data_IF_629540906560
#
_entry.id   IF_629540906560
#
_cell.length_a   1.000
_cell.length_b   1.000
_cell.length_c   1.000
_cell.angle_alpha   90.00
_cell.angle_beta   90.00
_cell.angle_gamma   90.00
#
_symmetry.space_group_name_H-M   'P 1'
#
loop_
_entity.id
_entity.type
_entity.pdbx_description
1 polymer ?
#
# COMPACT_ATOMS: atom_id res chain seq x y z
N UNK A 1 -8.72 -27.90 2.60
CA UNK A 1 -8.14 -26.86 3.31
C UNK A 1 -7.03 -26.31 2.18
N UNK A 2 -7.21 -25.30 1.19
CA UNK A 2 -6.61 -24.26 0.21
C UNK A 2 -5.33 -24.31 0.52
N UNK A 3 -4.10 -24.71 -0.20
CA UNK A 3 -2.84 -24.57 0.14
C UNK A 3 -2.21 -23.18 -0.64
N UNK A 4 -2.66 -22.22 0.62
CA UNK A 4 -2.47 -20.88 0.34
C UNK A 4 -0.92 -20.63 -0.34
N UNK A 5 -0.30 -20.41 -1.43
CA UNK A 5 1.23 -20.55 -1.23
C UNK A 5 1.50 -19.74 -0.28
N UNK A 6 2.98 -19.83 0.03
CA UNK A 6 3.80 -19.13 1.25
C UNK A 6 3.88 -17.78 1.29
N UNK A 7 2.67 -16.64 1.00
CA UNK A 7 2.78 -15.35 0.80
C UNK A 7 4.66 -14.52 1.40
N UNK A 8 5.63 -15.39 0.70
CA UNK A 8 6.71 -14.68 1.73
C UNK A 8 7.38 -13.68 0.35
N UNK A 9 7.39 -12.46 1.51
CA UNK A 9 7.76 -11.10 0.67
C UNK A 9 8.87 -10.57 1.10
N UNK A 10 9.91 -11.60 1.76
CA UNK A 10 11.04 -11.25 1.93
C UNK A 10 12.18 -11.52 0.53
N UNK A 11 11.22 -12.19 -0.48
CA UNK A 11 11.86 -12.99 -1.43
C UNK A 11 11.49 -11.85 -3.16
N UNK A 12 10.62 -10.96 -2.65
CA UNK A 12 9.93 -10.50 -3.61
C UNK A 12 10.67 -8.65 -3.80
N UNK A 13 10.68 -8.40 -2.31
CA UNK A 13 11.32 -7.04 -2.29
C UNK A 13 12.44 -5.83 -3.11
N UNK A 14 13.09 -7.01 -3.23
CA UNK A 14 14.99 -6.42 -3.62
C UNK A 14 14.62 -6.43 -5.70
N UNK A 15 13.34 -7.32 -6.10
CA UNK A 15 13.15 -7.81 -7.78
C UNK A 15 11.83 -7.26 -7.96
N UNK A 16 10.84 -6.25 -7.11
CA UNK A 16 9.85 -6.04 -7.70
C UNK A 16 10.60 -4.60 -8.49
N UNK A 17 9.97 -4.70 -10.00
CA UNK A 17 10.27 -3.12 -10.80
C UNK A 17 9.10 -2.41 -10.85
N UNK A 18 9.69 -1.22 -10.37
CA UNK A 18 9.11 -0.36 -10.02
C UNK A 18 8.86 0.82 -11.24
N UNK A 19 9.66 1.13 -12.10
CA UNK A 19 9.96 1.74 -13.22
C UNK A 19 8.26 2.15 -14.47
N UNK A 20 8.09 0.96 -14.37
CA UNK A 20 7.02 1.42 -15.33
C UNK A 20 5.28 1.29 -13.71
N UNK A 21 6.00 1.90 -12.81
CA UNK A 21 4.65 1.97 -12.11
C UNK A 21 3.49 3.21 -12.33
N UNK A 22 2.27 3.21 -12.37
CA UNK A 22 1.36 4.11 -12.14
C UNK A 22 1.12 4.27 -10.66
N UNK A 23 1.34 5.90 -10.74
CA UNK A 23 0.99 6.09 -9.16
C UNK A 23 -0.35 6.73 -8.89
N UNK A 24 -1.32 6.19 -7.96
CA UNK A 24 -2.50 6.76 -7.87
C UNK A 24 -2.39 7.16 -6.26
N UNK A 25 -2.61 8.88 -6.56
CA UNK A 25 -3.23 9.73 -4.58
C UNK A 25 -3.70 9.15 -4.20
N UNK A 26 -3.86 8.70 -3.38
CA UNK A 26 -4.49 8.29 -1.88
C UNK A 26 -5.45 10.10 -1.61
N UNK A 27 -6.36 10.73 -2.63
CA UNK A 27 -7.23 11.93 -1.77
C UNK A 27 -7.96 11.43 -2.50
N UNK A 28 -9.23 11.38 -0.75
CA UNK A 28 -10.40 11.85 -1.31
C UNK A 28 -10.73 12.70 -2.27
N UNK A 29 -11.94 12.56 -3.00
CA UNK A 29 -12.46 13.48 -4.04
C UNK A 29 -12.81 15.16 -3.55
N UNK A 30 -11.94 16.32 -4.36
CA UNK A 30 -12.51 17.20 -3.77
C UNK A 30 -11.54 17.64 -2.61
N UNK A 31 -10.97 16.91 -1.88
CA UNK A 31 -9.51 17.13 -0.86
C UNK A 31 -8.63 17.56 -1.81
N UNK A 32 -7.54 19.05 -0.70
CA UNK A 32 -6.07 19.10 -1.48
C UNK A 32 -5.23 19.04 0.16
N UNK A 33 -4.58 18.08 -0.19
CA UNK A 33 -3.79 17.51 1.06
C UNK A 33 -2.24 17.59 0.41
N UNK A 34 -1.19 18.85 1.60
CA UNK A 34 -0.54 19.06 0.70
C UNK A 34 0.21 17.80 1.29
N UNK A 35 0.18 16.73 2.24
CA UNK A 35 1.01 15.05 2.06
C UNK A 35 -0.05 14.19 2.34
N UNK A 36 0.73 13.23 0.98
CA UNK A 36 -0.40 12.18 0.70
C UNK A 36 0.44 10.69 0.18
N UNK A 37 0.21 9.79 0.67
CA UNK A 37 0.02 8.65 0.07
C UNK A 37 -0.17 8.40 -1.39
N UNK A 38 0.34 7.84 -2.14
CA UNK A 38 0.27 7.40 -3.87
C UNK A 38 0.51 5.82 -3.78
N UNK A 39 -0.22 4.77 -4.28
CA UNK A 39 -0.28 3.60 -4.55
C UNK A 39 -0.35 3.58 -6.11
N UNK A 40 0.65 1.98 -5.89
CA UNK A 40 0.82 1.68 -7.73
C UNK A 40 -0.11 -0.05 -7.57
N UNK A 41 -0.48 -0.37 -8.21
CA UNK A 41 0.05 -1.81 -8.75
C UNK A 41 1.07 -2.74 -9.83
N UNK A 42 1.80 -3.54 -9.04
CA UNK A 42 2.97 -3.68 -9.59
C UNK A 42 2.80 -5.10 -10.14
N UNK A 43 2.54 -5.84 -11.30
CA UNK A 43 2.49 -7.11 -11.95
C UNK A 43 4.04 -7.36 -11.94
N UNK A 44 4.32 -8.54 -11.12
CA UNK A 44 5.60 -9.52 -11.16
C UNK A 44 5.90 -10.26 -11.81
N UNK A 45 7.04 -10.95 -11.55
CA UNK A 45 7.58 -12.40 -12.81
C UNK A 45 6.75 -13.76 -12.79
N UNK A 46 6.71 -13.65 -10.92
CA UNK A 46 5.59 -14.78 -10.37
C UNK A 46 4.08 -15.04 -10.68
N UNK A 47 4.02 -14.14 -11.60
CA UNK A 47 2.12 -14.17 -12.13
C UNK A 47 1.11 -13.28 -11.06
N UNK A 48 1.87 -12.90 -9.39
CA UNK A 48 1.77 -11.98 -8.36
C UNK A 48 1.51 -10.60 -8.51
N UNK A 49 0.57 -9.85 -8.39
CA UNK A 49 0.17 -8.25 -7.81
C UNK A 49 0.20 -7.80 -6.54
N UNK A 50 1.49 -6.87 -6.60
CA UNK A 50 1.82 -6.43 -5.51
C UNK A 50 1.43 -5.38 -5.62
N UNK A 51 1.10 -4.58 -4.15
CA UNK A 51 0.25 -3.37 -4.08
C UNK A 51 1.81 -2.48 -3.57
N UNK A 52 2.53 -1.25 -4.01
CA UNK A 52 3.60 -0.30 -3.36
C UNK A 52 2.71 1.20 -3.25
N UNK A 53 3.37 1.30 -2.07
CA UNK A 53 2.79 2.37 -1.66
C UNK A 53 4.03 3.56 -1.26
N UNK A 54 3.99 4.89 -1.07
CA UNK A 54 4.95 5.92 -1.10
C UNK A 54 4.30 6.87 -0.79
N UNK A 55 5.08 8.21 -0.01
CA UNK A 55 4.85 9.13 -0.24
C UNK A 55 4.99 10.12 -1.24
N UNK A 56 3.73 11.08 -1.56
CA UNK A 56 4.15 12.06 -2.61
C UNK A 56 5.02 13.02 -2.56
N UNK A 57 5.34 13.62 -1.61
CA UNK A 57 6.22 14.18 -1.52
C UNK A 57 7.76 13.86 -1.52
N UNK A 58 7.96 12.46 -1.48
CA UNK A 58 8.95 11.87 -1.37
C UNK A 58 9.36 10.93 -2.28
N UNK A 59 9.02 10.98 -3.30
CA UNK A 59 9.16 9.84 -4.33
C UNK A 59 9.71 8.96 -4.74
N UNK A 60 11.16 9.30 -4.19
CA UNK A 60 12.37 8.54 -4.27
C UNK A 60 12.27 7.92 -2.74
N UNK A 61 11.41 8.20 -2.05
CA UNK A 61 11.69 7.78 -0.78
C UNK A 61 11.59 6.25 0.05
N UNK A 62 11.20 5.63 0.66
CA UNK A 62 11.09 4.50 0.92
C UNK A 62 9.40 4.37 0.64
N UNK A 63 9.15 2.77 -0.42
CA UNK A 63 8.02 2.37 -0.74
C UNK A 63 8.03 1.43 0.31
N UNK A 64 6.68 1.08 0.75
CA UNK A 64 6.47 0.17 1.64
C UNK A 64 5.31 -0.67 -0.19
N UNK A 65 6.16 -2.28 0.19
CA UNK A 65 5.26 -3.43 -0.64
C UNK A 65 4.66 -3.84 -0.11
N UNK A 66 3.62 -4.49 -0.65
CA UNK A 66 2.10 -5.54 -0.02
C UNK A 66 1.93 -6.25 -0.57
N UNK A 67 1.91 -7.41 -0.18
CA UNK A 67 1.64 -9.08 -0.96
C UNK A 67 -0.41 -8.54 -1.30
N UNK A 68 -0.93 -9.49 -1.79
CA UNK A 68 -2.64 -9.36 -2.01
C UNK A 68 -3.21 -9.51 -0.56
N UNK A 69 -2.35 -10.61 0.30
CA UNK A 69 -3.33 -10.78 1.27
C UNK A 69 -2.67 -9.68 2.12
N UNK A 70 -1.87 -9.19 2.59
CA UNK A 70 -1.27 -8.00 3.50
C UNK A 70 -2.05 -7.11 2.85
N UNK A 71 -2.06 -6.79 1.45
CA UNK A 71 -3.24 -5.54 1.44
C UNK A 71 -4.75 -5.81 2.08
N UNK A 72 -5.26 -6.79 1.59
CA UNK A 72 -6.54 -7.21 2.17
C UNK A 72 -6.74 -6.71 3.40
N UNK A 73 -5.50 -7.28 4.36
CA UNK A 73 -5.63 -7.34 5.75
C UNK A 73 -5.46 -5.47 6.08
N UNK A 74 -4.81 -4.92 5.29
CA UNK A 74 -4.31 -3.27 5.68
C UNK A 74 -5.81 -2.83 5.48
N UNK A 75 -6.23 -2.92 4.58
CA UNK A 75 -7.49 -3.15 4.30
C UNK A 75 -8.63 -2.94 4.93
N UNK A 76 -8.76 -3.94 5.39
CA UNK A 76 -9.60 -4.16 6.30
C UNK A 76 -9.98 -3.87 7.68
N UNK A 77 -7.97 -3.61 8.42
CA UNK A 77 -7.94 -3.11 9.64
C UNK A 77 -8.10 -1.33 9.44
N UNK A 78 -7.99 -0.81 8.07
CA UNK A 78 -8.14 0.56 8.13
C UNK A 78 -10.24 0.85 8.30
N UNK A 79 -10.91 -0.09 7.46
CA UNK A 79 -12.10 0.45 7.57
C UNK A 79 -13.04 -0.30 9.21
N UNK A 80 -12.37 -0.87 9.88
CA UNK A 80 -12.54 -1.57 11.03
C UNK A 80 -11.83 -0.33 11.96
N UNK A 81 -11.26 0.77 11.81
CA UNK A 81 -11.04 1.95 12.34
C UNK A 81 -10.01 2.16 13.27
N UNK A 82 -9.09 0.74 12.57
CA UNK A 82 -8.08 0.36 13.47
C UNK A 82 -6.68 1.57 13.74
N UNK A 83 -6.57 2.83 12.84
CA UNK A 83 -5.89 3.79 11.90
C UNK A 83 -6.34 4.78 12.76
N UNK A 84 -7.77 5.24 13.14
CA UNK A 84 -8.68 6.28 13.15
C UNK A 84 -7.91 6.71 14.76
N UNK A 85 -7.72 8.10 14.45
CA UNK A 85 -7.13 8.95 15.81
C UNK A 85 -7.82 9.06 16.70
N UNK A 86 -7.64 8.53 18.22
CA UNK A 86 -8.57 8.75 19.39
C UNK A 86 -9.22 9.94 18.97
N UNK A 87 -10.59 10.12 19.32
CA UNK A 87 -10.88 11.88 19.16
C UNK A 87 -10.72 12.25 20.35
N UNK A 88 -9.73 13.35 20.06
CA UNK A 88 -9.19 14.74 20.91
C UNK A 88 -10.21 15.13 21.45
N UNK A 89 -10.33 14.97 23.45
CA UNK A 89 -11.03 15.17 24.10
C UNK A 89 -11.02 17.01 23.98
N UNK A 90 -12.34 16.98 23.70
CA UNK A 90 -12.81 18.97 23.42
C UNK A 90 -11.87 19.84 24.43
N UNK A 91 -10.96 20.40 23.79
CA UNK A 91 -9.85 21.50 24.31
C UNK A 91 -10.84 22.47 24.87
#
# INVERSE_FOLDING_TARGET
MSEQPVDDKAQVRPDLDLSDAVWIRAEPEGANLEDRAEYALIPHTDGVTYTAMRQASDPDGHVLVFTPTEWDAFVKGVRDGEFDLPAQPDQ
#
